data_IF_502562503558
#
_entry.id   IF_502562503558
#
_cell.length_a   1.000
_cell.length_b   1.000
_cell.length_c   1.000
_cell.angle_alpha   90.00
_cell.angle_beta   90.00
_cell.angle_gamma   90.00
#
_symmetry.space_group_name_H-M   'P 1'
#
loop_
_entity.id
_entity.type
_entity.pdbx_description
1 polymer ?
#
# COMPACT_ATOMS: atom_id res chain seq x y z
N UNK A 1 11.22 -18.93 -6.73
CA UNK A 1 11.03 -17.74 -5.61
C UNK A 1 10.50 -17.97 -4.48
N UNK A 2 11.03 -18.28 -3.15
CA UNK A 2 10.43 -19.21 -2.23
C UNK A 2 9.07 -18.45 -1.59
N UNK A 3 8.09 -19.00 -1.33
CA UNK A 3 6.76 -18.26 -0.65
C UNK A 3 7.05 -17.40 -0.01
N UNK A 4 8.08 -17.48 1.33
CA UNK A 4 8.03 -16.66 2.68
C UNK A 4 8.84 -15.23 1.93
N UNK A 5 9.29 -15.42 0.55
CA UNK A 5 9.32 -13.78 0.02
C UNK A 5 8.72 -12.88 -0.72
N UNK A 6 7.16 -13.83 -1.30
CA UNK A 6 6.25 -13.08 -1.51
C UNK A 6 5.35 -12.78 -0.50
N UNK A 7 5.71 -13.23 0.60
CA UNK A 7 4.55 -13.58 1.75
C UNK A 7 5.48 -11.96 2.63
N UNK A 8 6.59 -11.68 2.66
CA UNK A 8 7.38 -10.76 2.63
C UNK A 8 7.12 -9.27 1.96
N UNK A 9 6.98 -9.69 0.24
CA UNK A 9 7.18 -8.58 -0.35
C UNK A 9 4.82 -7.99 -0.04
N UNK A 10 4.38 -9.03 0.02
CA UNK A 10 2.94 -8.80 0.00
C UNK A 10 2.73 -7.33 1.59
N UNK A 11 3.61 -8.24 2.46
CA UNK A 11 3.81 -6.96 4.15
C UNK A 11 4.43 -6.02 3.74
N UNK A 12 5.82 -5.45 3.08
CA UNK A 12 6.36 -4.59 2.50
C UNK A 12 5.51 -3.58 1.97
N UNK A 13 4.58 -3.98 1.00
CA UNK A 13 3.43 -3.28 0.29
C UNK A 13 2.30 -2.79 0.83
N UNK A 14 1.86 -3.59 2.20
CA UNK A 14 0.97 -3.08 2.79
C UNK A 14 1.50 -2.21 3.46
N UNK A 15 3.08 -2.47 4.27
CA UNK A 15 3.41 -1.17 5.25
C UNK A 15 3.76 0.30 4.52
N UNK A 16 4.21 0.19 2.98
CA UNK A 16 4.22 0.83 2.08
C UNK A 16 2.90 2.11 2.16
N UNK A 17 1.68 1.70 1.80
CA UNK A 17 0.57 1.74 1.69
C UNK A 17 0.40 2.83 2.82
N UNK A 18 0.31 2.35 4.33
CA UNK A 18 0.44 3.11 5.43
C UNK A 18 1.20 3.95 5.24
N UNK A 19 2.74 4.17 5.21
CA UNK A 19 3.46 5.25 5.61
C UNK A 19 3.38 6.51 4.31
N UNK A 20 2.07 5.83 2.83
CA UNK A 20 2.32 6.61 2.08
C UNK A 20 0.90 7.38 2.37
N UNK A 21 -0.19 6.97 2.89
CA UNK A 21 -1.44 7.61 3.81
C UNK A 21 -1.10 8.26 5.03
N UNK A 22 -0.09 8.22 6.08
CA UNK A 22 0.72 8.73 6.44
C UNK A 22 1.23 9.93 6.40
N UNK A 23 2.14 9.46 5.33
CA UNK A 23 2.53 11.06 4.60
C UNK A 23 1.76 12.18 3.90
N UNK A 24 0.54 11.67 3.43
CA UNK A 24 -0.35 12.53 3.15
C UNK A 24 -1.47 12.85 4.13
N UNK A 25 -1.14 12.38 5.72
CA UNK A 25 -1.69 13.10 6.11
C UNK A 25 -1.08 13.90 7.07
N UNK A 26 -0.06 13.81 6.99
CA UNK A 26 1.33 14.65 7.97
C UNK A 26 1.94 15.84 7.59
N UNK A 27 1.73 15.87 5.93
CA UNK A 27 2.38 16.90 5.19
C UNK A 27 0.97 17.91 5.64
N UNK A 28 1.56 19.49 5.80
CA UNK A 28 0.51 20.47 6.36
C UNK A 28 -0.30 20.80 4.69
N UNK A 29 -1.28 21.12 4.92
CA UNK A 29 -2.15 21.53 3.73
C UNK A 29 -2.33 22.69 3.17
N UNK A 30 -0.89 23.26 3.67
CA UNK A 30 -0.61 24.37 3.21
C UNK A 30 0.86 24.31 2.04
N UNK A 31 1.39 23.18 2.16
CA UNK A 31 2.03 22.30 0.88
C UNK A 31 1.49 21.86 0.20
N UNK A 32 0.88 20.93 0.29
CA UNK A 32 0.17 20.55 -0.85
C UNK A 32 -1.40 20.84 -1.44
N UNK A 33 -1.38 21.32 -2.84
CA UNK A 33 -2.34 21.00 -3.46
C UNK A 33 -3.43 20.09 -3.71
N UNK A 34 -4.59 20.36 -3.90
CA UNK A 34 -5.35 19.19 -3.46
C UNK A 34 -5.40 18.25 -4.43
N UNK A 35 -4.63 18.57 -5.93
CA UNK A 35 -4.47 17.11 -6.63
C UNK A 35 -3.24 16.57 -6.07
N UNK A 36 -2.54 16.49 -5.52
CA UNK A 36 -1.03 16.09 -4.90
C UNK A 36 -1.83 15.01 -3.92
N UNK A 37 -2.92 15.75 -2.95
CA UNK A 37 -3.78 15.24 -1.96
C UNK A 37 -4.55 13.78 -2.49
N UNK A 38 -5.23 14.07 -3.91
CA UNK A 38 -5.90 13.00 -4.32
C UNK A 38 -4.52 12.16 -4.76
N UNK A 39 -4.16 12.39 -5.94
CA UNK A 39 -3.26 11.17 -6.18
C UNK A 39 -2.55 10.53 -5.59
N UNK A 40 -2.30 10.83 -3.86
CA UNK A 40 -1.20 10.11 -2.65
C UNK A 40 -2.93 9.27 -2.23
N UNK A 41 -3.73 9.82 -2.18
CA UNK A 41 -5.17 8.93 -1.72
C UNK A 41 -5.48 7.61 -2.79
N UNK A 42 -5.22 7.91 -4.07
CA UNK A 42 -5.37 6.87 -5.00
C UNK A 42 -4.52 5.84 -5.12
N UNK A 43 -3.27 6.22 -4.98
CA UNK A 43 -2.06 5.47 -4.97
C UNK A 43 -1.95 4.90 -3.91
N UNK A 44 -2.58 5.16 -2.41
CA UNK A 44 -2.32 4.57 -1.06
C UNK A 44 -3.48 3.43 -0.98
N UNK A 45 -4.93 3.37 -1.69
CA UNK A 45 -5.77 2.28 -1.65
C UNK A 45 -5.35 1.43 -3.22
N UNK A 46 -4.61 1.78 -4.05
CA UNK A 46 -4.57 1.08 -4.95
C UNK A 46 -3.35 0.23 -4.49
N UNK A 47 -2.17 0.31 -3.52
CA UNK A 47 -1.30 -0.44 -3.16
C UNK A 47 -2.14 -1.34 -2.24
N UNK A 48 -2.92 -1.10 -1.35
CA UNK A 48 -3.43 -1.19 -0.29
C UNK A 48 -4.31 -2.60 -0.53
N UNK A 49 -5.58 -2.32 -1.99
CA UNK A 49 -5.75 -3.76 -2.17
C UNK A 49 -4.95 -4.11 -3.17
N UNK A 50 -3.69 -4.17 -3.75
CA UNK A 50 -2.82 -4.73 -4.26
C UNK A 50 -2.15 -5.40 -3.42
N UNK A 51 -1.49 -5.11 -2.21
CA UNK A 51 -1.48 -5.93 -1.39
C UNK A 51 -2.21 -7.10 -0.78
N UNK A 52 -3.54 -6.49 -0.41
CA UNK A 52 -4.26 -7.43 0.32
C UNK A 52 -4.98 -8.59 -0.89
N UNK A 53 -5.12 -8.23 -2.15
CA UNK A 53 -5.13 -9.43 -3.28
C UNK A 53 -3.63 -10.36 -3.61
N UNK A 54 -2.24 -9.62 -3.32
CA UNK A 54 -1.10 -10.53 -3.18
C UNK A 54 -1.41 -11.22 -2.11
N UNK A 55 -1.76 -10.91 -0.72
CA UNK A 55 -1.69 -11.44 0.59
C UNK A 55 -2.69 -12.69 0.32
N UNK A 56 -4.27 -12.44 -0.19
CA UNK A 56 -5.33 -13.31 -0.80
C UNK A 56 -4.64 -14.62 -1.35
N UNK A 57 -4.00 -14.40 -2.75
CA UNK A 57 -3.62 -15.04 -3.71
C UNK A 57 -2.70 -15.86 -2.69
N UNK A 58 -1.67 -15.67 -2.40
CA UNK A 58 -0.60 -16.40 -1.85
C UNK A 58 -1.21 -17.50 -0.20
N UNK A 59 -2.45 -16.77 0.44
CA UNK A 59 -2.70 -18.19 1.14
C UNK A 59 -3.83 -18.74 0.67
N UNK A 60 -4.19 -18.74 -1.04
CA UNK A 60 -5.07 -19.65 -1.64
C UNK A 60 -3.98 -20.50 -2.17
N UNK A 61 -2.29 -20.44 -2.48
CA UNK A 61 -1.82 -20.95 -2.61
C UNK A 61 -1.12 -21.87 -1.82
N UNK A 62 -1.42 -22.10 -0.58
CA UNK A 62 -0.79 -22.45 0.76
C UNK A 62 -2.24 -23.53 1.01
N UNK A 63 -3.05 -23.74 1.02
CA UNK A 63 -4.44 -24.75 0.54
C UNK A 63 -4.72 -25.52 0.15
#
# INVERSE_FOLDING_TARGET
MGETSFKLLGLSCIILSIFLFLGGLYIPKIMITSWINTVLKILGWMFLLGGIFLYKILKKEND
#
